data_IF_276060855290
#
_entry.id   IF_276060855290
#
_cell.length_a   1.000
_cell.length_b   1.000
_cell.length_c   1.000
_cell.angle_alpha   90.00
_cell.angle_beta   90.00
_cell.angle_gamma   90.00
#
_symmetry.space_group_name_H-M   'P 1'
#
loop_
_entity.id
_entity.type
_entity.pdbx_description
1 polymer ?
#
# COMPACT_ATOMS: atom_id res chain seq x y z
N UNK A 1 -14.91 71.47 -8.34
CA UNK A 1 -14.92 70.06 -7.98
C UNK A 1 -15.13 69.15 -8.95
N UNK A 2 -14.90 68.50 -9.49
CA UNK A 2 -15.14 66.96 -9.83
C UNK A 2 -14.18 66.17 -10.21
N UNK A 3 -13.52 65.23 -9.02
CA UNK A 3 -12.46 63.81 -10.11
C UNK A 3 -13.23 62.98 -10.31
N UNK A 4 -12.68 62.31 -11.59
CA UNK A 4 -13.80 61.09 -12.07
C UNK A 4 -13.12 60.23 -11.29
N UNK A 5 -14.28 59.23 -10.93
CA UNK A 5 -13.72 57.99 -9.99
C UNK A 5 -13.55 56.66 -11.37
N UNK A 6 -12.69 56.11 -11.20
CA UNK A 6 -11.53 54.96 -11.62
C UNK A 6 -12.54 53.93 -11.23
N UNK A 7 -13.92 53.74 -11.00
CA UNK A 7 -14.22 52.47 -10.61
C UNK A 7 -15.46 51.97 -11.49
N UNK A 8 -15.56 52.19 -12.61
CA UNK A 8 -16.75 51.85 -13.77
C UNK A 8 -16.08 50.85 -14.69
N UNK A 9 -14.55 50.52 -14.49
CA UNK A 9 -14.06 49.37 -15.27
C UNK A 9 -14.61 47.73 -14.75
N UNK A 10 -14.41 47.92 -13.87
CA UNK A 10 -14.74 46.83 -12.95
C UNK A 10 -15.90 46.57 -12.47
N UNK A 11 -17.02 47.51 -12.60
CA UNK A 11 -18.69 46.87 -12.03
C UNK A 11 -19.28 46.07 -13.52
N UNK A 12 -18.52 46.26 -14.73
CA UNK A 12 -19.61 45.32 -16.04
C UNK A 12 -19.04 44.38 -16.09
N UNK A 13 -17.65 44.05 -15.76
CA UNK A 13 -17.09 43.17 -15.69
C UNK A 13 -17.25 41.86 -15.38
N UNK A 14 -17.90 41.97 -13.93
CA UNK A 14 -18.44 40.76 -13.08
C UNK A 14 -19.96 40.11 -13.95
N UNK A 15 -20.46 40.81 -14.66
CA UNK A 15 -21.72 39.95 -15.13
C UNK A 15 -21.57 39.56 -15.93
N UNK A 16 -20.60 39.53 -16.94
CA UNK A 16 -20.04 38.68 -18.46
C UNK A 16 -19.51 37.49 -18.10
N UNK A 17 -18.88 37.42 -16.70
CA UNK A 17 -18.32 36.50 -16.08
C UNK A 17 -19.45 35.24 -15.55
N UNK A 18 -20.09 35.71 -15.10
CA UNK A 18 -21.22 34.60 -14.72
C UNK A 18 -22.05 34.18 -15.99
N UNK A 19 -22.23 34.98 -16.43
CA UNK A 19 -22.85 34.46 -17.70
C UNK A 19 -22.12 33.17 -18.68
N UNK A 20 -21.00 33.31 -19.34
CA UNK A 20 -19.74 32.54 -19.58
C UNK A 20 -19.66 31.38 -18.49
N UNK A 21 -19.58 31.69 -17.08
CA UNK A 21 -19.88 29.87 -16.33
C UNK A 21 -21.47 29.25 -16.57
N UNK A 22 -22.45 30.44 -16.63
CA UNK A 22 -23.59 29.40 -17.15
C UNK A 22 -23.78 28.90 -18.50
N UNK A 23 -23.36 29.50 -19.28
CA UNK A 23 -23.40 29.05 -20.59
C UNK A 23 -22.19 27.84 -21.18
N UNK A 24 -20.94 27.96 -20.45
CA UNK A 24 -20.21 26.38 -20.31
C UNK A 24 -20.54 25.76 -19.78
N UNK A 25 -21.17 26.21 -18.81
CA UNK A 25 -21.73 24.63 -17.44
C UNK A 25 -23.12 24.24 -17.86
N UNK A 26 -23.80 24.96 -19.03
CA UNK A 26 -25.03 24.40 -19.76
C UNK A 26 -24.56 23.71 -21.38
N UNK A 27 -23.50 24.16 -21.24
CA UNK A 27 -22.97 22.90 -22.82
C UNK A 27 -22.31 21.70 -21.80
N UNK A 28 -21.96 21.89 -20.83
CA UNK A 28 -21.26 20.64 -20.69
C UNK A 28 -22.11 19.83 -19.86
N UNK A 29 -23.27 20.41 -19.46
CA UNK A 29 -24.48 19.20 -18.90
C UNK A 29 -24.83 18.78 -20.39
N UNK A 30 -25.09 19.63 -21.30
CA UNK A 30 -25.88 18.93 -22.62
C UNK A 30 -24.87 18.31 -23.62
N UNK A 31 -23.80 18.40 -23.59
CA UNK A 31 -23.00 17.54 -24.23
C UNK A 31 -22.36 16.31 -23.85
N UNK A 32 -22.57 16.33 -22.63
CA UNK A 32 -22.74 14.85 -21.75
C UNK A 32 -23.63 14.16 -21.64
N UNK A 33 -25.06 14.60 -21.77
CA UNK A 33 -26.36 14.12 -22.05
C UNK A 33 -26.61 12.94 -23.24
N UNK A 34 -25.52 13.46 -24.46
CA UNK A 34 -25.94 12.45 -26.10
C UNK A 34 -24.70 11.79 -26.43
N UNK A 35 -23.99 11.04 -25.90
CA UNK A 35 -23.24 10.64 -26.60
C UNK A 35 -23.18 9.10 -26.03
N UNK A 36 -23.95 8.35 -25.82
CA UNK A 36 -23.97 6.96 -25.02
C UNK A 36 -25.72 6.13 -26.24
N UNK A 37 -25.46 6.12 -27.33
CA UNK A 37 -26.39 5.39 -28.34
C UNK A 37 -25.79 3.54 -27.90
N UNK A 38 -26.20 2.97 -27.05
CA UNK A 38 -26.80 1.36 -27.19
C UNK A 38 -25.94 0.67 -26.16
N UNK A 39 -25.30 0.74 -25.63
CA UNK A 39 -25.65 -0.40 -24.73
C UNK A 39 -26.13 0.24 -22.82
N UNK A 40 -27.32 0.34 -23.00
CA UNK A 40 -28.01 0.30 -21.73
C UNK A 40 -27.78 -0.50 -21.28
N UNK A 41 -27.23 -1.02 -20.03
CA UNK A 41 -27.04 -2.32 -19.12
C UNK A 41 -28.22 -1.08 -17.88
N UNK A 42 -29.36 -1.39 -18.51
CA UNK A 42 -30.28 -1.09 -17.57
C UNK A 42 -30.15 -1.81 -16.20
N UNK A 43 -29.73 -0.59 -15.26
CA UNK A 43 -30.25 -1.03 -14.02
C UNK A 43 -31.82 -1.35 -13.83
N UNK A 44 -32.07 -3.09 -14.11
CA UNK A 44 -33.56 -3.08 -14.31
C UNK A 44 -33.68 -3.28 -12.82
N UNK A 45 -34.76 -1.91 -12.71
CA UNK A 45 -35.63 -1.78 -11.47
C UNK A 45 -37.30 -2.40 -12.27
N UNK A 46 -37.02 -3.72 -11.62
CA UNK A 46 -37.73 -4.90 -12.34
C UNK A 46 -39.66 -4.58 -11.49
N UNK A 47 -40.29 -3.39 -11.95
CA UNK A 47 -41.40 -3.24 -11.73
C UNK A 47 -42.02 -4.79 -11.69
N UNK A 48 -42.73 -5.88 -11.07
CA UNK A 48 -43.45 -7.17 -10.42
C UNK A 48 -43.79 -7.40 -12.06
N UNK A 49 -43.34 -7.87 -12.74
CA UNK A 49 -43.83 -8.45 -14.26
C UNK A 49 -42.96 -9.90 -14.09
N UNK A 50 -43.74 -11.37 -13.91
CA UNK A 50 -43.86 -12.60 -14.24
C UNK A 50 -42.55 -12.68 -15.19
N UNK A 51 -41.01 -12.86 -14.15
CA UNK A 51 -39.80 -12.78 -14.71
C UNK A 51 -39.56 -14.13 -15.86
N UNK A 52 -39.54 -13.42 -16.91
CA UNK A 52 -39.23 -14.86 -17.76
C UNK A 52 -38.07 -15.79 -17.84
N UNK A 53 -38.27 -17.20 -18.47
CA UNK A 53 -37.29 -18.21 -17.81
C UNK A 53 -35.97 -17.19 -18.49
N UNK A 54 -35.50 -16.58 -19.15
CA UNK A 54 -34.43 -15.69 -19.68
C UNK A 54 -34.03 -15.18 -18.55
N UNK A 55 -34.09 -14.42 -17.85
CA UNK A 55 -34.27 -13.36 -17.05
C UNK A 55 -33.49 -14.24 -15.99
N UNK A 56 -34.24 -15.30 -15.81
CA UNK A 56 -33.43 -16.54 -14.42
C UNK A 56 -32.28 -16.82 -15.22
N UNK A 57 -32.21 -16.95 -16.51
CA UNK A 57 -30.90 -17.57 -16.81
C UNK A 57 -29.59 -16.66 -16.73
N UNK A 58 -29.94 -15.25 -16.65
CA UNK A 58 -29.11 -13.90 -16.73
C UNK A 58 -28.82 -14.14 -15.44
N UNK A 59 -29.61 -14.08 -14.31
CA UNK A 59 -29.25 -14.12 -12.68
C UNK A 59 -28.26 -15.10 -12.26
N UNK A 60 -28.80 -16.36 -13.18
CA UNK A 60 -27.81 -17.42 -12.47
C UNK A 60 -26.64 -17.25 -13.49
N UNK A 61 -26.26 -16.75 -14.54
CA UNK A 61 -24.93 -16.43 -14.99
C UNK A 61 -23.72 -15.10 -14.45
N UNK A 62 -25.28 -14.58 -14.10
CA UNK A 62 -24.34 -13.25 -12.99
C UNK A 62 -23.77 -13.88 -11.63
N UNK A 63 -24.32 -14.61 -11.10
CA UNK A 63 -24.28 -15.26 -10.11
C UNK A 63 -23.21 -15.92 -10.19
N UNK A 64 -23.06 -16.84 -11.34
CA UNK A 64 -21.52 -18.02 -11.42
C UNK A 64 -20.31 -16.84 -11.65
N UNK A 65 -20.59 -15.51 -12.76
CA UNK A 65 -19.54 -15.03 -12.99
C UNK A 65 -18.76 -13.80 -11.22
N UNK A 66 -19.46 -13.71 -10.67
CA UNK A 66 -19.30 -12.83 -9.12
C UNK A 66 -18.89 -14.44 -8.85
N UNK A 67 -19.43 -15.14 -8.36
CA UNK A 67 -18.65 -16.43 -7.36
C UNK A 67 -17.28 -16.91 -8.03
N UNK A 68 -16.90 -16.52 -9.45
CA UNK A 68 -15.61 -17.14 -9.79
C UNK A 68 -14.59 -16.07 -9.72
N UNK A 69 -15.33 -14.45 -9.62
CA UNK A 69 -14.08 -13.77 -9.25
C UNK A 69 -13.80 -13.87 -8.19
N UNK A 70 -14.75 -13.88 -7.13
CA UNK A 70 -14.68 -13.82 -5.90
C UNK A 70 -13.77 -14.80 -5.67
N UNK A 71 -13.49 -15.99 -6.00
CA UNK A 71 -12.84 -17.19 -5.79
C UNK A 71 -11.63 -17.44 -6.52
N UNK A 72 -11.34 -16.50 -7.66
CA UNK A 72 -9.91 -16.41 -8.29
C UNK A 72 -9.12 -14.86 -7.56
N UNK A 73 -9.77 -14.41 -6.80
CA UNK A 73 -9.24 -13.15 -5.97
C UNK A 73 -8.84 -13.62 -5.17
N UNK A 74 -9.55 -14.09 -4.16
CA UNK A 74 -8.70 -15.53 -3.00
C UNK A 74 -8.13 -16.23 -3.14
N UNK A 75 -7.80 -16.96 -4.02
CA UNK A 75 -6.71 -18.15 -4.35
C UNK A 75 -5.72 -17.12 -4.50
N UNK A 76 -5.89 -15.98 -5.70
CA UNK A 76 -4.28 -14.91 -5.87
C UNK A 76 -3.96 -14.56 -4.50
N UNK A 77 -4.74 -14.38 -3.92
CA UNK A 77 -4.44 -13.62 -2.22
C UNK A 77 -3.50 -14.85 -1.53
N UNK A 78 -4.49 -16.03 -1.38
CA UNK A 78 -3.46 -17.06 -0.60
C UNK A 78 -2.34 -17.22 -1.69
N UNK A 79 -1.88 -17.21 -2.49
CA UNK A 79 -0.17 -17.65 -3.35
C UNK A 79 0.32 -16.69 -2.43
N UNK A 80 -0.11 -15.50 -1.81
CA UNK A 80 0.84 -14.52 -1.02
C UNK A 80 1.20 -14.96 0.03
N UNK A 81 0.92 -15.93 0.41
CA UNK A 81 0.78 -16.25 2.10
C UNK A 81 2.36 -16.39 2.61
N UNK A 82 3.18 -16.80 1.72
CA UNK A 82 4.61 -16.80 2.05
C UNK A 82 5.98 -16.06 1.89
N UNK A 83 6.00 -14.78 2.73
CA UNK A 83 6.86 -14.03 2.29
C UNK A 83 7.57 -13.83 3.31
N UNK A 84 9.30 -13.72 2.70
CA UNK A 84 10.02 -14.24 3.24
C UNK A 84 11.16 -12.24 3.40
N UNK A 85 10.51 -11.26 2.89
CA UNK A 85 11.38 -9.99 2.87
C UNK A 85 10.60 -8.67 3.42
N UNK A 86 10.49 -7.54 4.01
CA UNK A 86 9.77 -6.25 3.79
C UNK A 86 9.36 -6.23 2.92
N UNK A 87 10.01 -6.19 1.29
CA UNK A 87 9.65 -5.59 0.32
C UNK A 87 8.41 -7.24 -0.18
N UNK A 88 8.75 -8.11 -0.24
CA UNK A 88 7.21 -9.13 -0.37
C UNK A 88 6.07 -8.50 0.67
N UNK A 89 5.97 -8.46 1.87
CA UNK A 89 5.27 -8.13 2.66
C UNK A 89 4.19 -6.69 2.49
N UNK A 90 5.27 -5.53 1.98
CA UNK A 90 4.48 -4.50 1.72
C UNK A 90 3.85 -4.96 0.20
N UNK A 91 4.17 -5.45 -0.43
CA UNK A 91 3.60 -6.42 -2.15
C UNK A 91 2.40 -6.81 -1.41
N UNK A 92 2.71 -7.88 -0.54
CA UNK A 92 1.57 -8.83 0.01
C UNK A 92 0.47 -7.96 0.57
N UNK A 93 0.90 -7.46 0.96
CA UNK A 93 -0.14 -5.74 1.63
C UNK A 93 -0.98 -5.42 0.82
N UNK A 94 -0.81 -5.09 0.12
CA UNK A 94 -1.18 -4.20 -1.50
C UNK A 94 -2.28 -5.30 -1.76
N UNK A 95 -1.87 -6.30 -2.59
CA UNK A 95 -3.02 -7.36 -3.04
C UNK A 95 -4.12 -8.08 -2.03
N UNK A 96 -3.38 -7.70 -0.57
CA UNK A 96 -4.07 -8.11 0.37
C UNK A 96 -5.48 -7.22 0.57
N UNK A 97 -5.21 -5.89 0.41
CA UNK A 97 -5.94 -4.93 0.51
C UNK A 97 -6.81 -4.75 -0.48
N UNK A 98 -6.31 -4.55 -1.52
CA UNK A 98 -6.77 -4.61 -3.14
C UNK A 98 -8.16 -5.44 -3.17
N UNK A 99 -7.61 -6.43 -3.21
CA UNK A 99 -8.31 -7.79 -3.00
C UNK A 99 -9.69 -8.32 -2.27
N UNK A 100 -9.47 -7.90 -0.96
CA UNK A 100 -10.43 -7.78 0.12
C UNK A 100 -11.04 -6.60 -0.35
N UNK A 101 -11.41 -5.71 -1.02
CA UNK A 101 -12.53 -4.72 -1.10
C UNK A 101 -12.89 -5.35 -2.77
N UNK A 102 -11.99 -5.61 -3.71
CA UNK A 102 -12.71 -6.14 -4.83
C UNK A 102 -13.82 -7.64 -4.57
N UNK A 103 -13.14 -8.04 -3.24
CA UNK A 103 -13.90 -9.63 -2.76
C UNK A 103 -15.53 -8.45 -1.83
N UNK A 104 -15.22 -7.80 -1.27
CA UNK A 104 -15.80 -7.26 -1.02
C UNK A 104 -17.30 -6.95 -2.06
N UNK A 105 -16.77 -5.93 -2.83
CA UNK A 105 -17.70 -5.25 -3.47
C UNK A 105 -18.69 -6.36 -4.86
N UNK A 106 -18.04 -7.26 -5.10
CA UNK A 106 -18.46 -8.39 -5.83
C UNK A 106 -19.37 -9.45 -5.08
N UNK A 107 -19.26 -9.30 -3.94
CA UNK A 107 -19.94 -9.99 -2.74
C UNK A 107 -21.26 -9.09 -2.88
N UNK A 108 -21.00 -7.67 -2.36
CA UNK A 108 -22.35 -7.00 -2.56
C UNK A 108 -23.16 -7.22 -3.82
N UNK A 109 -22.77 -7.24 -5.27
CA UNK A 109 -23.33 -7.58 -6.25
C UNK A 109 -24.17 -8.85 -6.63
N UNK A 110 -23.40 -9.91 -5.77
CA UNK A 110 -23.90 -11.00 -6.07
C UNK A 110 -25.20 -11.08 -5.27
N UNK A 111 -24.92 -10.47 -4.00
CA UNK A 111 -26.28 -10.25 -3.36
C UNK A 111 -27.30 -9.27 -3.77
N UNK A 112 -27.17 -8.36 -4.79
CA UNK A 112 -28.02 -7.95 -5.40
C UNK A 112 -28.92 -8.86 -6.39
N UNK A 113 -28.03 -9.66 -7.43
CA UNK A 113 -28.42 -10.68 -7.70
C UNK A 113 -29.34 -11.69 -6.97
N UNK A 114 -29.26 -12.20 -6.12
CA UNK A 114 -29.84 -12.84 -5.29
C UNK A 114 -31.36 -12.19 -4.82
N UNK A 115 -31.10 -11.06 -4.30
CA UNK A 115 -32.35 -10.37 -3.88
C UNK A 115 -33.19 -9.94 -5.58
N UNK A 116 -32.71 -10.07 -6.28
CA UNK A 116 -33.18 -9.59 -7.73
C UNK A 116 -34.41 -10.66 -7.96
N UNK A 117 -33.66 -12.39 -8.02
CA UNK A 117 -34.79 -13.71 -7.96
C UNK A 117 -35.48 -14.12 -6.94
N UNK A 118 -35.00 -13.47 -5.30
CA UNK A 118 -36.28 -13.80 -4.28
C UNK A 118 -37.29 -13.04 -4.66
N UNK A 119 -37.43 -11.91 -4.97
CA UNK A 119 -38.66 -11.39 -5.35
C UNK A 119 -39.50 -12.26 -5.56
N UNK A 120 -39.42 -12.05 -7.03
CA UNK A 120 -40.10 -13.19 -7.73
C UNK A 120 -40.73 -14.33 -7.60
N UNK A 121 -39.57 -14.91 -6.37
CA UNK A 121 -39.49 -16.69 -6.18
C UNK A 121 -40.86 -16.28 -5.53
N UNK A 122 -40.51 -15.58 -4.33
CA UNK A 122 -41.47 -15.41 -3.49
C UNK A 122 -43.35 -14.95 -4.32
N UNK A 123 -43.47 -14.02 -4.92
CA UNK A 123 -44.37 -13.60 -5.55
C UNK A 123 -45.12 -15.20 -6.01
N UNK A 124 -44.41 -15.69 -7.03
CA UNK A 124 -44.70 -17.26 -7.62
C UNK A 124 -45.17 -18.00 -6.63
N UNK A 125 -44.47 -18.47 -5.15
CA UNK A 125 -44.17 -18.99 -4.23
C UNK A 125 -46.22 -18.67 -3.45
N UNK A 126 -46.60 -17.73 -3.69
CA UNK A 126 -47.93 -16.87 -3.01
C UNK A 126 -48.84 -17.25 -3.86
N UNK A 127 -48.72 -17.03 -5.06
CA UNK A 127 -49.73 -17.52 -6.08
C UNK A 127 -50.15 -19.16 -6.17
N UNK A 128 -49.47 -19.79 -6.32
CA UNK A 128 -49.25 -21.41 -6.28
C UNK A 128 -49.91 -21.83 -5.18
N UNK A 129 -50.18 -21.23 -3.53
CA UNK A 129 -51.28 -21.53 -2.80
C UNK A 129 -52.66 -21.12 -2.95
N UNK A 130 -53.14 -20.55 -4.45
CA UNK A 130 -54.50 -20.63 -5.26
C UNK A 130 -54.87 -21.87 -6.32
N UNK A 131 -55.85 -21.54 -6.76
CA UNK A 131 -56.24 -22.59 -7.81
C UNK A 131 -55.18 -22.15 -8.95
N UNK A 132 -54.18 -22.92 -9.10
CA UNK A 132 -52.94 -23.13 -10.58
C UNK A 132 -52.98 -24.03 -11.56
N UNK A 133 -52.95 -23.43 -12.34
CA UNK A 133 -52.82 -24.06 -13.61
C UNK A 133 -51.49 -24.90 -13.74
N UNK A 134 -51.35 -26.47 -14.63
CA UNK A 134 -49.97 -26.71 -15.28
C UNK A 134 -48.69 -25.63 -15.66
N UNK A 135 -49.52 -24.84 -16.85
CA UNK A 135 -48.52 -24.10 -17.06
C UNK A 135 -47.97 -23.36 -16.19
N UNK A 136 -48.24 -22.85 -15.03
CA UNK A 136 -48.03 -22.37 -13.95
C UNK A 136 -46.61 -23.01 -12.83
N UNK A 137 -47.23 -24.18 -13.03
CA UNK A 137 -46.13 -24.85 -12.22
C UNK A 137 -44.98 -25.42 -12.70
N UNK A 138 -45.05 -25.40 -14.27
CA UNK A 138 -43.96 -25.61 -14.88
C UNK A 138 -42.66 -24.41 -14.89
N UNK A 139 -43.83 -23.00 -14.74
CA UNK A 139 -43.04 -21.82 -14.90
C UNK A 139 -42.23 -21.45 -12.98
N UNK A 140 -42.75 -21.65 -12.39
CA UNK A 140 -42.53 -22.08 -10.99
C UNK A 140 -41.51 -23.01 -10.66
N UNK A 141 -41.27 -23.87 -10.96
CA UNK A 141 -40.63 -25.19 -11.15
C UNK A 141 -38.92 -24.97 -11.60
N UNK A 142 -39.18 -23.88 -12.94
CA UNK A 142 -37.98 -23.31 -12.83
C UNK A 142 -37.06 -22.30 -12.32
N UNK A 143 -38.21 -21.30 -12.13
CA UNK A 143 -38.22 -20.16 -11.03
C UNK A 143 -37.11 -20.75 -9.83
N UNK A 144 -37.96 -21.59 -8.94
CA UNK A 144 -37.54 -22.01 -8.02
C UNK A 144 -36.13 -22.83 -8.23
N UNK A 145 -35.75 -23.93 -9.36
CA UNK A 145 -34.35 -24.07 -9.47
C UNK A 145 -33.55 -22.88 -9.72
N UNK A 146 -33.71 -22.01 -10.44
CA UNK A 146 -33.03 -20.88 -10.51
C UNK A 146 -32.30 -20.06 -9.25
N UNK A 147 -33.66 -20.19 -8.23
CA UNK A 147 -33.07 -19.09 -7.12
C UNK A 147 -32.38 -20.64 -6.36
N UNK A 148 -32.75 -21.55 -6.21
CA UNK A 148 -31.80 -22.36 -5.43
C UNK A 148 -30.68 -22.28 -6.30
N UNK A 149 -30.23 -21.60 -7.37
CA UNK A 149 -28.42 -22.42 -7.84
C UNK A 149 -28.23 -20.78 -7.62
N UNK A 150 -28.94 -19.68 -7.34
CA UNK A 150 -28.39 -18.07 -7.18
C UNK A 150 -28.45 -18.40 -5.39
N UNK A 151 -28.69 -19.20 -4.57
CA UNK A 151 -29.14 -19.08 -3.28
C UNK A 151 -27.44 -19.66 -2.59
N UNK A 152 -27.52 -21.03 -3.71
CA UNK A 152 -26.68 -22.14 -3.34
C UNK A 152 -24.49 -21.34 -3.45
N UNK A 153 -24.91 -20.47 -4.67
CA UNK A 153 -23.67 -19.56 -4.65
C UNK A 153 -23.20 -18.73 -4.08
N UNK A 154 -24.01 -17.64 -3.09
CA UNK A 154 -24.02 -17.19 -2.27
C UNK A 154 -23.69 -17.31 -1.30
N UNK A 155 -24.26 -18.90 -0.51
CA UNK A 155 -24.04 -19.60 0.54
C UNK A 155 -22.75 -20.09 0.63
N UNK A 156 -22.31 -20.73 -0.61
CA UNK A 156 -20.95 -21.07 -0.88
C UNK A 156 -19.92 -20.09 -0.90
N UNK A 157 -19.89 -19.06 -1.01
CA UNK A 157 -18.99 -17.96 -0.99
C UNK A 157 -18.91 -17.80 0.59
N UNK A 158 -20.08 -17.53 1.03
CA UNK A 158 -20.08 -16.85 2.84
C UNK A 158 -18.99 -18.08 3.74
N UNK A 159 -19.70 -19.53 3.07
CA UNK A 159 -18.83 -20.33 3.73
C UNK A 159 -17.04 -20.58 3.15
N UNK A 160 -16.98 -19.61 2.33
CA UNK A 160 -15.71 -19.95 1.67
C UNK A 160 -14.20 -19.04 1.96
N UNK A 161 -15.11 -17.86 1.30
CA UNK A 161 -14.40 -16.45 1.42
C UNK A 161 -15.11 -15.87 2.67
N UNK A 162 -13.79 -15.59 3.98
CA UNK A 162 -14.59 -14.90 5.32
C UNK A 162 -13.68 -13.85 5.50
N UNK A 163 -14.56 -12.45 4.91
CA UNK A 163 -13.33 -11.10 5.14
C UNK A 163 -13.02 -10.68 6.53
N UNK A 164 -13.39 -11.45 7.41
CA UNK A 164 -13.21 -11.52 8.94
C UNK A 164 -11.61 -12.06 8.64
N UNK A 165 -11.12 -13.53 8.15
CA UNK A 165 -10.14 -14.07 8.07
C UNK A 165 -9.06 -12.99 7.06
N UNK A 166 -9.55 -12.51 6.24
CA UNK A 166 -8.92 -11.20 5.68
C UNK A 166 -8.56 -10.54 6.12
N UNK A 167 -9.31 -9.93 6.86
CA UNK A 167 -9.07 -8.52 7.51
C UNK A 167 -7.81 -8.90 8.67
N UNK A 168 -8.22 -10.11 8.86
CA UNK A 168 -6.66 -10.47 10.39
C UNK A 168 -5.69 -10.73 9.50
N UNK A 169 -5.68 -11.73 8.39
CA UNK A 169 -4.72 -11.86 8.00
C UNK A 169 -4.06 -10.60 7.61
N UNK A 170 -3.81 -9.35 6.71
CA UNK A 170 -3.99 -7.98 6.63
C UNK A 170 -3.10 -7.36 7.83
N UNK A 171 -3.90 -7.50 8.90
CA UNK A 171 -3.38 -7.56 10.17
C UNK A 171 -1.79 -8.04 11.20
N UNK A 172 -1.87 -9.08 10.43
CA UNK A 172 -0.47 -10.08 10.81
C UNK A 172 0.50 -9.68 10.13
N UNK A 173 0.10 -9.31 8.79
CA UNK A 173 1.32 -8.69 7.49
C UNK A 173 1.34 -7.81 8.46
N UNK A 174 0.66 -6.35 8.76
CA UNK A 174 1.17 -5.01 8.88
C UNK A 174 1.68 -5.16 10.54
N UNK A 175 1.22 -6.22 11.06
CA UNK A 175 2.28 -6.69 12.26
C UNK A 175 3.59 -6.97 12.04
N UNK A 176 3.45 -8.28 11.30
CA UNK A 176 5.34 -8.48 10.50
C UNK A 176 5.92 -7.70 10.27
N UNK A 177 5.64 -6.70 9.35
CA UNK A 177 5.80 -5.98 8.59
C UNK A 177 6.64 -4.34 9.53
N UNK A 178 6.00 -3.95 10.98
CA UNK A 178 6.79 -3.14 12.14
C UNK A 178 7.53 -4.66 12.63
N UNK A 179 7.44 -5.10 12.89
CA UNK A 179 8.48 -6.26 13.49
C UNK A 179 9.85 -6.19 12.78
N UNK A 180 9.54 -6.68 11.49
CA UNK A 180 11.20 -7.21 11.04
C UNK A 180 11.41 -5.69 10.39
N UNK A 181 10.81 -4.31 9.81
CA UNK A 181 11.30 -3.25 9.92
C UNK A 181 12.28 -2.49 11.47
N UNK A 182 11.55 -2.53 12.65
CA UNK A 182 11.95 -2.34 13.80
C UNK A 182 13.66 -3.61 13.97
N UNK A 183 13.75 -4.59 13.81
CA UNK A 183 14.79 -5.24 13.67
C UNK A 183 16.20 -4.80 12.65
N UNK A 184 15.18 -4.44 11.71
CA UNK A 184 16.41 -3.81 10.73
C UNK A 184 16.88 -2.63 11.14
N UNK A 185 16.34 -1.85 11.49
CA UNK A 185 16.58 -0.50 12.73
C UNK A 185 18.00 -0.93 13.28
N UNK A 186 17.43 -1.85 14.73
CA UNK A 186 18.35 -2.39 15.69
C UNK A 186 19.36 -2.77 15.13
N UNK A 187 19.42 -3.57 13.84
CA UNK A 187 20.74 -4.22 13.80
C UNK A 187 21.57 -3.03 12.88
N UNK A 188 21.24 -2.52 12.10
CA UNK A 188 21.94 -0.84 11.60
C UNK A 188 22.33 -0.25 12.73
N UNK A 189 21.79 0.06 13.68
CA UNK A 189 22.46 0.68 14.83
C UNK A 189 23.26 0.23 15.14
N UNK A 190 23.06 -1.41 15.36
CA UNK A 190 23.93 -1.81 16.04
C UNK A 190 25.50 -2.11 15.48
N UNK A 191 25.29 -2.52 13.82
CA UNK A 191 26.61 -2.28 12.99
C UNK A 191 27.36 -1.03 13.26
N UNK A 192 26.83 0.31 12.78
CA UNK A 192 27.29 1.54 13.38
C UNK A 192 28.03 2.04 14.69
N UNK A 193 27.64 1.00 15.64
CA UNK A 193 27.98 1.18 16.84
C UNK A 193 29.45 0.33 16.86
N UNK A 194 29.44 -0.62 15.88
CA UNK A 194 30.80 -1.17 16.00
C UNK A 194 31.87 -0.75 14.82
N UNK A 195 31.18 -0.28 14.24
CA UNK A 195 31.88 0.70 13.17
C UNK A 195 32.67 1.67 14.00
N UNK A 196 31.90 2.33 14.62
CA UNK A 196 32.46 3.57 15.56
C UNK A 196 33.58 3.18 16.45
N UNK A 197 33.34 2.26 16.69
CA UNK A 197 34.60 1.74 17.99
C UNK A 197 35.48 1.00 17.22
N UNK A 198 35.35 0.68 16.16
CA UNK A 198 36.77 0.18 14.97
C UNK A 198 37.41 1.68 15.10
N UNK A 199 36.59 2.75 14.22
CA UNK A 199 37.34 3.85 14.28
C UNK A 199 37.89 4.59 15.09
N UNK A 200 37.56 4.64 16.48
CA UNK A 200 37.81 4.89 17.25
C UNK A 200 39.14 4.11 18.21
N UNK A 201 39.31 2.74 18.53
CA UNK A 201 40.56 2.14 18.45
C UNK A 201 41.53 2.39 17.45
N UNK A 202 41.19 2.38 16.39
CA UNK A 202 42.28 2.68 14.91
C UNK A 202 42.85 4.27 15.68
N UNK A 203 42.02 5.35 15.93
CA UNK A 203 42.62 6.28 15.94
C UNK A 203 43.84 6.30 17.30
N UNK A 204 43.06 5.60 18.57
CA UNK A 204 43.50 5.44 19.79
C UNK A 204 45.13 4.46 19.28
N UNK A 205 45.43 3.88 18.66
CA UNK A 205 46.83 3.21 18.47
C UNK A 205 47.57 3.63 17.47
N UNK A 206 46.59 4.51 16.60
CA UNK A 206 47.52 5.83 15.75
C UNK A 206 48.24 6.90 16.93
N UNK A 207 47.57 7.59 17.58
CA UNK A 207 47.74 8.23 18.76
C UNK A 207 49.38 7.83 19.85
N UNK A 208 48.83 6.48 19.89
CA UNK A 208 50.19 5.67 20.63
C UNK A 208 51.20 5.63 19.63
N UNK A 209 51.09 5.01 18.46
CA UNK A 209 52.16 5.08 17.70
C UNK A 209 53.50 6.29 17.54
N UNK A 210 52.30 7.59 17.69
CA UNK A 210 52.64 9.00 17.39
C UNK A 210 53.39 9.56 18.86
N UNK A 211 53.37 9.23 20.16
CA UNK A 211 53.48 9.47 21.08
C UNK A 211 54.66 8.71 21.34
N UNK A 212 54.87 6.96 21.01
CA UNK A 212 56.29 6.05 21.09
C UNK A 212 57.26 6.80 20.57
N UNK A 213 57.04 7.08 19.20
CA UNK A 213 58.05 7.95 18.14
C UNK A 213 58.56 8.95 18.32
N UNK A 214 57.44 9.95 19.31
CA UNK A 214 57.96 11.37 19.95
C UNK A 214 59.03 10.67 20.89
N UNK A 215 58.98 10.44 22.19
CA UNK A 215 59.75 9.48 23.05
C UNK A 215 60.78 8.60 22.69
N UNK A 216 60.70 8.48 21.49
CA UNK A 216 61.79 7.55 20.99
C UNK A 216 62.93 8.70 20.53
N UNK A 217 62.25 9.73 19.92
CA UNK A 217 62.74 10.92 19.48
C UNK A 217 63.52 11.78 20.39
N UNK A 218 62.92 12.11 21.30
CA UNK A 218 63.49 12.69 22.78
C UNK A 218 64.80 12.44 22.95
N UNK A 219 64.52 10.36 23.17
CA UNK A 219 65.53 9.75 23.33
C UNK A 219 66.76 9.81 23.24
N UNK A 220 66.57 10.30 21.74
CA UNK A 220 67.66 9.63 20.73
C UNK A 220 68.71 11.48 20.64
N UNK A 221 67.64 12.34 20.66
CA UNK A 221 68.40 13.94 21.18
C UNK A 221 69.07 13.73 22.35
N UNK A 222 68.19 13.21 23.81
CA UNK A 222 69.16 13.02 25.04
C UNK A 222 70.75 12.28 24.97
N UNK A 223 70.67 11.48 24.35
CA UNK A 223 71.65 10.13 24.07
C UNK A 223 72.73 11.72 23.40
N UNK A 224 72.69 11.67 22.49
CA UNK A 224 73.25 12.98 21.24
C UNK A 224 74.05 13.72 22.09
N UNK A 225 73.19 14.59 23.41
CA UNK A 225 73.52 15.65 24.07
C UNK A 225 74.65 15.20 24.99
N UNK A 226 74.52 13.75 25.54
CA UNK A 226 75.39 13.60 26.59
C UNK A 226 76.74 12.96 26.06
N UNK A 227 76.67 12.10 24.29
CA UNK A 227 77.56 12.08 23.83
C UNK A 227 78.42 13.83 23.56
N UNK A 228 77.78 15.00 23.21
CA UNK A 228 78.39 15.84 22.84
C UNK A 228 79.36 16.73 24.17
N UNK A 229 78.60 16.46 25.20
CA UNK A 229 79.15 16.46 26.54
C UNK A 229 80.44 15.70 27.00
N UNK A 230 80.21 14.55 27.07
CA UNK A 230 81.53 14.04 26.80
C UNK A 230 82.72 14.20 25.71
N UNK A 231 82.22 14.66 24.67
CA UNK A 231 83.31 15.02 23.55
C UNK A 231 84.34 16.38 23.79
N UNK A 232 83.25 17.19 24.67
CA UNK A 232 83.73 18.00 25.08
C UNK A 232 84.51 18.33 26.59
N UNK A 233 84.28 17.34 27.36
CA UNK A 233 85.35 17.27 28.85
C UNK A 233 86.74 16.70 28.01
N UNK A 234 86.51 15.35 27.35
CA UNK A 234 87.95 15.01 27.06
C UNK A 234 88.59 16.18 25.98
N UNK A 235 87.94 16.67 25.50
CA UNK A 235 88.53 17.92 24.36
C UNK A 235 89.36 18.78 25.39
N UNK A 236 88.77 19.07 26.67
CA UNK A 236 89.30 20.25 27.86
C UNK A 236 90.64 19.19 28.34
N UNK A 237 90.31 18.24 28.95
CA UNK A 237 91.40 17.10 29.32
C UNK A 237 92.68 17.00 28.32
N UNK A 238 92.37 16.92 26.92
CA UNK A 238 93.63 17.27 26.48
C UNK A 238 94.15 18.33 26.07
N UNK A 239 93.63 19.76 26.24
CA UNK A 239 93.98 20.80 25.88
C UNK A 239 94.65 20.89 27.62
N UNK A 240 94.45 20.38 28.43
CA UNK A 240 95.31 20.81 30.12
C UNK A 240 96.42 19.77 29.78
N UNK A 241 96.78 18.64 29.19
CA UNK A 241 97.97 17.50 29.36
C UNK A 241 98.81 18.40 27.97
N UNK A 242 98.18 19.14 27.20
CA UNK A 242 99.45 20.22 26.22
C UNK A 242 99.85 21.23 27.04
N UNK A 243 99.98 21.89 28.36
CA UNK A 243 100.14 23.32 29.05
C UNK A 243 101.40 23.07 29.97
N UNK A 244 101.40 21.22 29.52
CA UNK A 244 102.37 21.20 30.80
C UNK A 244 103.76 20.73 30.20
N UNK A 245 103.78 20.85 28.58
CA UNK A 245 105.36 20.76 28.38
C UNK A 245 105.80 22.28 27.49
N UNK A 246 105.77 23.08 28.28
CA UNK A 246 106.26 24.63 27.61
C UNK A 246 107.02 25.28 28.74
#
# INVERSE_FOLDING_TARGET
MLKQPRKFKKMLILPCLCSITFYLGSQMMTYTEAAFVHETKVAATISTASIFPKTVDQLIEQAKQHKEVILHEYKEMKSKLNVRSTQEIEQALVIWKQGREKIAAERESLQKVYKSIEEPYNQVQEELKGHTTESNKQVFSYVNAGFHIVKENCEYIDKEVNLQVIDKQIQDFEKLLVDETAKQVSEAEKQKELEEKKQEEAKKLEEKKQEEAKKLEEKKQEETKKLEEKKKQEEAKNQEESKKQE
#
